data_IF_953048983203
#
_entry.id   IF_953048983203
#
_cell.length_a   1.000
_cell.length_b   1.000
_cell.length_c   1.000
_cell.angle_alpha   90.00
_cell.angle_beta   90.00
_cell.angle_gamma   90.00
#
_symmetry.space_group_name_H-M   'P 1'
#
loop_
_entity.id
_entity.type
_entity.pdbx_description
1 polymer ?
#
# COMPACT_ATOMS: atom_id res chain seq x y z
N UNK A 1 4.16 -0.46 -6.41
CA UNK A 1 5.59 -1.41 -5.96
C UNK A 1 6.50 -0.24 -5.25
N UNK A 2 6.88 -0.26 -4.70
CA UNK A 2 8.14 -0.02 -4.21
C UNK A 2 9.44 -0.57 -4.22
N UNK A 3 10.72 -0.12 -4.55
CA UNK A 3 11.51 -0.98 -4.90
C UNK A 3 12.65 -0.18 -4.28
N UNK A 4 13.36 -0.39 -2.96
CA UNK A 4 14.61 0.26 -1.80
C UNK A 4 15.58 0.13 -2.86
N UNK A 5 16.54 0.58 -1.90
CA UNK A 5 18.06 1.47 -2.93
C UNK A 5 18.79 -0.39 -2.85
N UNK A 6 18.49 -1.14 -2.22
CA UNK A 6 19.14 -2.73 -2.34
C UNK A 6 18.27 -3.57 -3.64
N UNK A 7 17.47 -3.31 -3.87
CA UNK A 7 16.91 -3.78 -4.78
C UNK A 7 15.69 -4.77 -4.26
N UNK A 8 14.97 -4.31 -2.78
CA UNK A 8 14.07 -5.29 -2.18
C UNK A 8 12.81 -4.38 -2.73
N UNK A 9 12.03 -5.94 -3.38
CA UNK A 9 10.61 -5.31 -3.39
C UNK A 9 9.56 -5.06 -2.97
N UNK A 10 8.47 -4.12 -2.33
CA UNK A 10 7.77 -4.12 -1.33
C UNK A 10 6.31 -4.16 -2.42
N UNK A 11 5.34 -4.67 -2.59
CA UNK A 11 3.73 -4.35 -2.90
C UNK A 11 3.17 -3.36 -1.90
N UNK A 12 2.52 -2.64 -2.25
CA UNK A 12 1.17 -1.62 -1.33
C UNK A 12 0.15 -2.18 -1.93
N UNK A 13 -0.74 -2.99 -1.59
CA UNK A 13 -1.41 -3.83 -1.65
C UNK A 13 -1.76 -4.65 -3.30
N UNK A 14 -2.30 -5.56 -2.87
CA UNK A 14 -1.92 -6.92 -4.16
C UNK A 14 -3.87 -7.58 -3.87
N UNK A 15 -4.39 -6.62 -5.45
CA UNK A 15 -5.27 -6.80 -5.73
C UNK A 15 -5.33 -7.30 -6.73
N UNK A 16 -6.72 -8.08 -7.44
CA UNK A 16 -6.93 -8.95 -8.26
C UNK A 16 -5.93 -9.08 -9.49
N UNK A 17 -5.78 -7.50 -10.19
CA UNK A 17 -4.92 -7.77 -11.26
C UNK A 17 -3.35 -7.55 -11.28
N UNK A 18 -3.21 -7.45 -10.07
CA UNK A 18 -1.61 -7.66 -9.19
C UNK A 18 -0.72 -8.54 -9.95
N UNK A 19 -1.57 -10.18 -10.33
CA UNK A 19 -0.66 -11.23 -10.70
C UNK A 19 -0.19 -11.08 -12.51
N UNK A 20 -1.43 -10.60 -13.11
CA UNK A 20 -0.84 -9.93 -14.22
C UNK A 20 -0.20 -8.92 -14.40
N UNK A 21 -0.32 -7.85 -13.48
CA UNK A 21 0.71 -6.65 -13.86
C UNK A 21 1.96 -7.18 -13.86
N UNK A 22 1.99 -8.12 -12.93
CA UNK A 22 3.55 -7.63 -12.61
C UNK A 22 4.08 -9.02 -13.53
N UNK A 23 3.21 -10.27 -13.98
CA UNK A 23 3.70 -11.12 -15.21
C UNK A 23 4.11 -9.89 -16.38
N UNK A 24 3.14 -9.35 -16.62
CA UNK A 24 3.49 -8.31 -18.06
C UNK A 24 4.78 -7.06 -17.46
N UNK A 25 5.55 -6.93 -16.68
CA UNK A 25 6.49 -6.49 -15.96
C UNK A 25 7.86 -7.55 -15.98
N UNK A 26 7.95 -8.90 -15.86
CA UNK A 26 8.38 -9.71 -15.95
C UNK A 26 8.95 -9.87 -14.30
N UNK A 27 8.13 -9.31 -13.58
CA UNK A 27 8.32 -9.73 -12.34
C UNK A 27 7.82 -10.61 -11.56
N UNK A 28 8.76 -12.04 -11.04
CA UNK A 28 8.31 -13.28 -10.54
C UNK A 28 7.79 -12.86 -8.71
N UNK A 29 6.97 -13.71 -8.31
CA UNK A 29 6.42 -13.11 -7.02
C UNK A 29 7.30 -13.50 -5.76
N UNK A 30 8.43 -14.27 -6.47
CA UNK A 30 9.82 -14.64 -5.30
C UNK A 30 10.41 -13.38 -5.46
N UNK A 31 10.00 -12.48 -6.38
CA UNK A 31 10.86 -11.11 -6.59
C UNK A 31 10.33 -10.13 -5.34
N UNK A 32 8.86 -10.16 -4.92
CA UNK A 32 8.49 -9.82 -3.52
C UNK A 32 9.14 -10.21 -2.47
N UNK A 33 9.94 -9.32 -2.00
CA UNK A 33 10.00 -8.93 -0.50
C UNK A 33 8.95 -9.07 0.66
N UNK A 34 8.04 -8.18 0.52
CA UNK A 34 6.81 -7.95 1.20
C UNK A 34 5.97 -7.71 0.61
N UNK A 35 4.79 -7.05 1.48
CA UNK A 35 3.37 -6.81 1.26
C UNK A 35 3.38 -5.96 2.30
N UNK A 36 2.59 -4.50 1.82
CA UNK A 36 1.99 -3.52 2.58
C UNK A 36 0.83 -3.25 2.35
N UNK A 37 -0.59 -3.61 3.65
CA UNK A 37 -1.71 -3.72 3.24
C UNK A 37 -2.12 -2.42 4.03
N UNK A 38 -3.20 -1.45 3.07
CA UNK A 38 -3.83 -0.16 3.26
C UNK A 38 -5.16 -1.01 4.00
N UNK A 39 -6.29 -1.45 3.00
CA UNK A 39 -6.96 -2.20 3.75
C UNK A 39 -7.44 -2.75 2.85
N UNK A 40 -8.65 -4.06 2.99
CA UNK A 40 -9.57 -5.81 2.64
C UNK A 40 -10.28 -4.88 1.69
N UNK A 41 -10.03 -4.14 0.92
CA UNK A 41 -11.55 -4.29 -0.36
C UNK A 41 -10.60 -5.33 -1.08
N UNK A 42 -11.80 -5.80 -2.26
CA UNK A 42 -11.13 -6.94 -3.03
C UNK A 42 -10.18 -6.66 -4.54
N UNK A 43 -10.25 -5.25 -4.14
CA UNK A 43 -9.36 -4.81 -5.54
C UNK A 43 -8.07 -4.17 -4.69
N UNK A 44 -7.67 -4.58 -3.68
CA UNK A 44 -6.88 -4.87 -2.79
C UNK A 44 -6.11 -5.55 -2.18
N UNK A 45 -7.03 -6.80 -2.06
CA UNK A 45 -6.45 -7.97 -1.65
C UNK A 45 -6.56 -9.53 -2.45
N UNK A 46 -7.40 -9.12 -3.44
CA UNK A 46 -7.96 -10.56 -4.07
C UNK A 46 -6.50 -11.32 -4.75
N UNK A 47 -5.59 -10.84 -5.17
CA UNK A 47 -4.19 -11.62 -5.72
C UNK A 47 -3.82 -12.04 -4.42
N UNK A 48 -3.45 -11.61 -3.16
CA UNK A 48 -2.82 -11.72 -2.20
C UNK A 48 -3.13 -13.40 -1.84
N UNK A 49 -4.32 -14.13 -2.15
CA UNK A 49 -4.18 -15.48 -1.91
C UNK A 49 -3.34 -16.53 -2.74
N UNK A 50 -3.21 -15.88 -3.88
CA UNK A 50 -2.45 -16.38 -4.93
C UNK A 50 -0.71 -16.20 -4.47
N UNK A 51 -0.78 -15.22 -4.28
CA UNK A 51 0.49 -14.30 -3.75
C UNK A 51 0.98 -15.38 -2.55
N UNK A 52 0.22 -15.66 -1.41
CA UNK A 52 0.69 -16.40 -0.14
C UNK A 52 0.70 -17.90 -0.31
N UNK A 53 0.34 -18.61 -1.80
CA UNK A 53 0.24 -19.86 -1.70
C UNK A 53 1.50 -20.01 -2.82
N UNK A 54 1.52 -19.28 -3.61
CA UNK A 54 3.08 -19.12 -4.29
C UNK A 54 4.06 -19.34 -3.29
N UNK A 55 4.07 -18.76 -2.49
CA UNK A 55 5.18 -17.98 -1.96
C UNK A 55 5.52 -19.20 -0.83
N UNK A 56 4.53 -19.75 -0.15
CA UNK A 56 4.27 -20.98 0.74
C UNK A 56 5.21 -21.85 0.19
N UNK A 57 4.43 -22.74 -0.79
CA UNK A 57 5.26 -23.99 -1.49
C UNK A 57 6.80 -23.67 -2.08
N UNK A 58 6.76 -22.20 -2.56
CA UNK A 58 8.60 -21.95 -2.69
C UNK A 58 8.85 -22.02 -1.52
N UNK A 59 8.69 -21.53 -0.58
CA UNK A 59 9.38 -21.66 0.83
C UNK A 59 9.78 -22.69 1.67
N UNK A 60 8.63 -23.70 1.56
CA UNK A 60 8.66 -25.18 2.06
C UNK A 60 9.30 -26.47 1.69
N UNK A 61 9.73 -26.01 0.17
CA UNK A 61 10.89 -26.70 -0.80
C UNK A 61 10.57 -28.47 -0.82
N UNK A 62 9.57 -29.22 -0.73
CA UNK A 62 9.82 -30.03 -0.37
C UNK A 62 9.16 -30.58 -1.73
N UNK A 63 7.95 -29.84 -2.10
CA UNK A 63 6.52 -30.40 -3.24
C UNK A 63 7.17 -29.73 -4.43
N UNK A 64 7.78 -28.76 -4.47
CA UNK A 64 8.81 -28.06 -5.69
C UNK A 64 10.25 -27.57 -5.42
N UNK A 65 11.58 -28.30 -5.80
CA UNK A 65 12.27 -27.97 -5.12
C UNK A 65 13.09 -26.77 -5.97
N UNK A 66 12.77 -26.01 -5.10
CA UNK A 66 13.02 -24.29 -5.47
C UNK A 66 14.27 -24.52 -4.78
N UNK A 67 15.30 -24.37 -5.79
CA UNK A 67 16.62 -23.89 -5.64
C UNK A 67 17.42 -22.46 -4.80
N UNK A 68 15.86 -21.90 -4.29
CA UNK A 68 15.74 -20.71 -3.72
C UNK A 68 15.17 -20.27 -2.19
N UNK A 69 15.10 -22.07 -1.62
CA UNK A 69 14.90 -21.62 -0.04
C UNK A 69 14.94 -20.28 0.14
N UNK A 70 13.84 -19.64 0.18
CA UNK A 70 13.28 -17.89 0.29
C UNK A 70 12.88 -18.13 1.42
N UNK A 71 13.18 -17.17 2.77
CA UNK A 71 12.22 -16.42 4.02
C UNK A 71 11.12 -16.07 3.01
N UNK A 72 9.81 -16.42 4.09
CA UNK A 72 8.67 -15.94 4.48
C UNK A 72 8.48 -14.65 3.74
N UNK A 73 7.41 -14.47 3.04
CA UNK A 73 7.56 -12.58 2.38
C UNK A 73 7.37 -11.90 3.69
N UNK A 74 7.48 -10.44 3.90
CA UNK A 74 7.10 -10.11 5.12
C UNK A 74 5.90 -9.87 4.86
N UNK A 75 4.95 -8.98 5.96
CA UNK A 75 4.04 -8.41 5.86
C UNK A 75 3.53 -7.33 6.83
N UNK A 76 3.52 -6.05 6.26
CA UNK A 76 3.42 -4.56 7.27
C UNK A 76 1.67 -4.49 6.99
N UNK A 77 1.02 -4.44 7.86
CA UNK A 77 -0.53 -4.10 8.60
C UNK A 77 -0.64 -3.58 9.59
N UNK A 78 -1.83 -2.81 9.45
CA UNK A 78 -2.10 -1.52 10.95
C UNK A 78 -2.85 -2.51 11.35
N UNK A 79 -2.64 -2.85 12.89
CA UNK A 79 -3.44 -4.03 13.44
C UNK A 79 -4.82 -4.25 13.53
N UNK A 80 -5.64 -3.04 12.93
CA UNK A 80 -6.90 -2.84 12.60
C UNK A 80 -7.22 -4.15 11.21
N UNK A 81 -6.37 -3.50 10.46
CA UNK A 81 -6.26 -3.79 9.28
C UNK A 81 -5.95 -5.75 9.13
N UNK A 82 -4.84 -5.94 10.02
CA UNK A 82 -4.49 -7.14 10.01
C UNK A 82 -5.53 -8.62 10.01
N UNK A 83 -6.68 -7.99 11.12
CA UNK A 83 -7.91 -8.87 11.43
C UNK A 83 -8.35 -9.06 10.56
N UNK A 84 -8.87 -8.61 10.14
CA UNK A 84 -9.51 -8.47 8.67
C UNK A 84 -8.84 -8.99 7.41
N UNK A 85 -7.30 -8.89 7.30
CA UNK A 85 -6.98 -9.84 6.23
C UNK A 85 -7.10 -11.21 6.13
N UNK A 86 -6.86 -11.91 7.76
CA UNK A 86 -7.33 -13.09 7.85
C UNK A 86 -8.43 -13.58 7.62
N UNK A 87 -9.36 -12.57 7.89
CA UNK A 87 -10.73 -13.17 7.90
C UNK A 87 -11.08 -13.05 6.75
N UNK A 88 -10.69 -12.56 5.60
CA UNK A 88 -11.04 -12.85 4.01
C UNK A 88 -10.21 -13.85 3.63
N UNK A 89 -8.53 -14.04 3.87
CA UNK A 89 -8.10 -14.92 3.60
C UNK A 89 -8.12 -16.45 4.14
N UNK A 90 -8.13 -16.58 5.46
CA UNK A 90 -7.95 -17.71 6.28
C UNK A 90 -9.33 -18.98 5.94
N UNK A 91 -10.42 -18.65 5.20
CA UNK A 91 -11.35 -19.66 4.55
C UNK A 91 -10.87 -20.44 3.77
N UNK A 92 -9.62 -20.04 2.69
CA UNK A 92 -9.04 -20.79 1.86
C UNK A 92 -7.54 -21.13 2.12
N UNK A 93 -7.13 -20.35 3.34
CA UNK A 93 -5.36 -20.88 3.84
C UNK A 93 -5.33 -21.46 4.94
N UNK A 94 -6.37 -21.33 5.34
CA UNK A 94 -6.18 -22.23 6.90
C UNK A 94 -6.25 -24.01 6.66
N UNK A 95 -6.58 -24.78 5.69
CA UNK A 95 -6.30 -25.53 5.79
C UNK A 95 -5.07 -26.33 4.92
N UNK A 96 -3.86 -26.13 4.94
CA UNK A 96 -2.83 -26.36 4.18
C UNK A 96 -2.04 -28.17 4.51
N UNK A 97 -1.50 -28.64 3.87
CA UNK A 97 -0.87 -30.10 3.84
C UNK A 97 0.79 -29.49 3.80
N UNK A 98 1.72 -30.04 4.94
CA UNK A 98 2.73 -29.50 5.21
C UNK A 98 3.26 -30.54 3.67
N UNK A 99 4.95 -31.18 3.78
CA UNK A 99 6.07 -31.72 3.24
C UNK A 99 5.52 -33.13 3.16
N UNK A 100 4.86 -33.27 4.38
CA UNK A 100 4.87 -34.55 5.25
C UNK A 100 3.61 -35.23 4.77
N UNK A 101 2.28 -34.42 3.91
CA UNK A 101 1.40 -34.78 3.60
C UNK A 101 0.31 -34.81 5.01
N UNK A 102 0.41 -33.73 6.07
CA UNK A 102 -0.37 -34.14 7.61
C UNK A 102 -0.85 -32.33 7.10
N UNK A 103 -2.23 -32.70 7.45
CA UNK A 103 -2.62 -31.10 7.60
C UNK A 103 -2.78 -30.28 8.62
N UNK A 104 -2.94 -29.73 8.32
CA UNK A 104 -2.52 -28.48 9.63
C UNK A 104 -3.41 -27.02 9.54
N UNK A 105 -3.63 -26.69 11.06
CA UNK A 105 -4.93 -25.17 10.83
C UNK A 105 -3.48 -24.24 10.21
N UNK A 106 -3.90 -23.32 9.57
CA UNK A 106 -2.78 -22.34 9.24
C UNK A 106 -3.32 -21.37 10.07
N UNK A 107 -2.14 -20.06 9.64
CA UNK A 107 -2.50 -19.02 10.31
C UNK A 107 -2.17 -17.82 9.78
N UNK A 108 -2.82 -16.77 9.68
CA UNK A 108 -1.55 -14.93 8.59
C UNK A 108 -0.01 -15.63 8.62
N UNK A 109 0.79 -15.55 10.01
CA UNK A 109 1.93 -16.36 10.13
C UNK A 109 2.53 -17.63 9.74
N UNK A 110 1.48 -18.01 9.08
CA UNK A 110 2.50 -19.41 8.53
C UNK A 110 2.82 -19.17 6.87
N UNK A 111 1.70 -18.00 6.39
CA UNK A 111 2.12 -17.31 5.35
C UNK A 111 3.43 -16.02 4.74
N UNK A 112 3.43 -15.31 5.60
CA UNK A 112 3.80 -14.40 5.75
C UNK A 112 5.19 -14.09 7.19
N UNK A 113 5.71 -13.08 7.41
CA UNK A 113 6.98 -12.79 8.56
C UNK A 113 6.14 -11.61 8.72
N UNK A 114 4.96 -11.37 9.86
CA UNK A 114 4.64 -10.68 10.31
C UNK A 114 5.47 -9.57 11.09
N UNK A 115 5.41 -7.84 10.57
CA UNK A 115 6.35 -7.17 11.02
C UNK A 115 5.28 -6.57 12.24
N UNK A 116 6.18 -6.54 13.11
CA UNK A 116 5.46 -5.98 14.69
C UNK A 116 5.75 -4.39 14.79
N UNK A 117 4.49 -3.54 15.10
CA UNK A 117 3.82 -2.78 14.98
C UNK A 117 5.06 -1.91 15.98
N UNK A 118 5.52 -0.67 16.09
CA UNK A 118 5.70 0.07 17.08
C UNK A 118 4.92 1.38 17.81
N UNK A 119 4.85 1.90 19.05
CA UNK A 119 4.45 2.92 19.18
C UNK A 119 4.90 3.87 18.36
N UNK A 120 3.50 4.47 17.39
CA UNK A 120 4.35 5.80 16.91
C UNK A 120 4.20 6.91 17.92
N UNK A 121 4.68 7.81 17.59
CA UNK A 121 4.16 9.10 18.44
C UNK A 121 3.37 9.47 17.88
N UNK A 122 2.32 9.81 18.97
CA UNK A 122 0.58 10.70 18.80
C UNK A 122 1.12 11.69 17.58
N UNK A 123 -0.09 11.12 16.89
CA UNK A 123 -0.25 12.29 15.66
C UNK A 123 -0.50 13.61 16.30
N UNK A 124 0.40 14.37 15.87
CA UNK A 124 -0.29 15.79 16.14
C UNK A 124 -1.22 16.70 15.31
N UNK A 125 -1.93 16.21 14.53
CA UNK A 125 -3.24 16.80 14.06
C UNK A 125 -4.23 16.00 14.31
N UNK A 126 -4.69 14.99 14.43
CA UNK A 126 -6.22 14.41 14.52
C UNK A 126 -6.31 13.39 15.79
N UNK A 127 -6.70 13.55 16.72
CA UNK A 127 -6.92 12.78 17.54
C UNK A 127 -7.99 11.27 17.07
N UNK A 128 -8.81 11.16 16.04
CA UNK A 128 -9.12 10.38 15.52
C UNK A 128 -8.07 9.30 15.45
N UNK A 129 -6.94 9.41 14.54
CA UNK A 129 -6.31 8.18 14.06
C UNK A 129 -5.17 7.59 15.24
N UNK A 130 -5.34 6.87 15.16
CA UNK A 130 -4.28 5.61 15.68
C UNK A 130 -3.44 5.11 14.56
N UNK A 131 -2.18 5.33 15.08
CA UNK A 131 -0.74 5.36 14.02
C UNK A 131 0.11 4.30 14.47
N UNK A 132 0.24 3.30 13.80
CA UNK A 132 1.52 2.45 14.14
C UNK A 132 2.14 2.72 12.94
N UNK A 133 3.79 2.62 13.68
CA UNK A 133 5.07 2.38 13.40
C UNK A 133 5.63 0.95 12.89
N UNK A 134 6.30 1.09 11.47
CA UNK A 134 7.20 -0.41 11.11
C UNK A 134 8.08 0.31 10.60
N UNK A 135 9.39 -0.87 11.00
CA UNK A 135 10.77 -0.74 10.60
C UNK A 135 11.31 -1.99 10.26
N UNK A 136 11.35 -2.52 8.49
CA UNK A 136 12.13 -3.73 8.58
C UNK A 136 12.61 -3.61 7.38
N UNK A 137 13.68 -4.33 6.80
CA UNK A 137 14.66 -4.37 5.79
C UNK A 137 14.88 -3.21 4.89
N UNK A 138 14.92 -2.06 4.96
CA UNK A 138 15.53 -0.81 4.38
C UNK A 138 13.98 0.17 4.81
N UNK A 139 12.35 -0.78 4.81
CA UNK A 139 11.33 -0.22 4.54
C UNK A 139 11.23 0.30 6.32
N UNK A 140 10.90 1.77 6.42
CA UNK A 140 10.44 2.66 7.25
C UNK A 140 8.99 3.16 6.89
N UNK A 141 7.75 3.16 7.66
CA UNK A 141 6.77 4.03 7.58
C UNK A 141 5.90 3.87 8.89
N UNK A 142 4.60 5.18 8.64
CA UNK A 142 3.80 5.05 9.59
C UNK A 142 2.44 4.71 8.78
N UNK A 143 2.07 3.80 9.26
CA UNK A 143 0.49 3.72 8.73
C UNK A 143 -0.52 4.28 9.52
N UNK A 144 -1.48 4.67 9.20
CA UNK A 144 -2.35 6.19 9.80
C UNK A 144 -4.07 5.46 9.72
N UNK A 145 -4.46 5.12 10.58
CA UNK A 145 -6.15 5.36 10.10
C UNK A 145 -6.30 6.77 9.27
N UNK A 146 -7.51 6.42 8.42
CA UNK A 146 -8.35 7.24 7.76
C UNK A 146 -9.45 6.75 7.37
N UNK A 147 -10.17 7.78 6.91
CA UNK A 147 -11.64 7.94 6.83
C UNK A 147 -11.89 7.27 5.30
N UNK A 148 -12.38 6.34 5.33
CA UNK A 148 -12.88 5.62 4.30
C UNK A 148 -14.55 4.69 4.29
N UNK A 149 -14.88 3.43 4.07
CA UNK A 149 -15.95 3.29 4.19
C UNK A 149 -16.02 3.25 5.59
N UNK A 150 -17.48 3.66 6.44
CA UNK A 150 -17.60 3.66 8.13
C UNK A 150 -17.82 2.29 8.50
N UNK A 151 -16.81 1.99 9.21
CA UNK A 151 -16.55 1.10 10.31
C UNK A 151 -15.92 0.03 10.18
N UNK A 152 -14.64 0.26 8.21
CA UNK A 152 -13.66 -0.80 7.82
C UNK A 152 -12.70 -0.16 8.63
N UNK A 153 -11.76 -0.80 8.63
CA UNK A 153 -10.33 0.01 8.77
C UNK A 153 -9.76 0.48 7.54
N UNK A 154 -8.79 0.99 7.60
CA UNK A 154 -8.33 1.86 6.45
C UNK A 154 -7.01 2.53 6.68
N UNK A 155 -6.27 2.69 6.28
CA UNK A 155 -4.99 3.60 6.34
C UNK A 155 -4.21 3.66 4.97
N UNK A 156 -3.64 5.40 5.33
CA UNK A 156 -2.75 5.55 4.69
C UNK A 156 -0.87 5.62 5.14
N UNK A 157 -0.54 5.75 3.98
CA UNK A 157 0.99 5.32 4.66
C UNK A 157 2.53 6.97 4.53
N UNK A 158 2.47 6.86 5.48
CA UNK A 158 3.84 7.93 5.53
C UNK A 158 5.03 7.11 5.39
N UNK A 159 5.79 7.29 4.15
CA UNK A 159 6.76 6.09 3.71
C UNK A 159 7.99 6.86 3.87
N UNK A 160 8.82 6.75 5.01
CA UNK A 160 10.18 7.25 4.92
C UNK A 160 11.24 7.16 3.91
N UNK A 161 11.75 7.89 3.04
CA UNK A 161 12.67 8.06 1.43
C UNK A 161 14.59 8.53 2.30
N UNK A 162 14.13 9.05 3.50
CA UNK A 162 15.63 9.34 4.20
C UNK A 162 15.63 9.00 5.90
N UNK A 163 16.79 8.81 6.28
CA UNK A 163 17.36 7.86 7.79
C UNK A 163 17.59 9.21 8.91
N UNK A 164 16.84 9.76 8.61
CA UNK A 164 16.32 10.65 9.82
C UNK A 164 15.37 10.07 10.73
N UNK A 165 15.64 9.86 11.91
CA UNK A 165 14.63 9.69 12.62
C UNK A 165 13.90 9.99 13.69
N UNK A 166 14.03 11.56 13.42
CA UNK A 166 13.04 12.50 14.04
C UNK A 166 12.21 13.12 13.22
N UNK A 167 12.56 13.28 12.41
CA UNK A 167 11.62 14.05 10.79
C UNK A 167 11.89 13.42 9.74
N UNK A 168 11.63 12.03 8.99
CA UNK A 168 12.08 11.57 8.37
C UNK A 168 11.63 12.53 7.09
N UNK A 169 12.46 12.89 5.65
CA UNK A 169 11.17 13.14 4.14
C UNK A 169 10.49 11.78 3.84
N UNK A 170 9.02 11.95 3.39
CA UNK A 170 8.25 11.09 3.34
C UNK A 170 7.81 11.05 1.99
N UNK A 171 7.63 10.11 1.26
CA UNK A 171 6.28 9.86 0.54
C UNK A 171 5.09 9.28 1.08
N UNK A 172 3.51 10.01 0.55
CA UNK A 172 2.46 10.01 1.11
C UNK A 172 1.96 9.05 0.25
N UNK A 173 1.08 7.78 0.83
CA UNK A 173 0.09 7.22 0.06
C UNK A 173 -1.01 6.96 0.94
N UNK A 174 -2.26 7.63 0.01
CA UNK A 174 -3.57 7.54 0.59
C UNK A 174 -4.16 6.59 1.29
N UNK A 175 -4.03 5.16 0.23
CA UNK A 175 -5.23 3.94 0.43
C UNK A 175 -6.03 4.76 -0.37
N UNK A 176 -7.66 4.08 -0.02
CA UNK A 176 -8.45 4.74 -0.06
C UNK A 176 -8.99 5.70 1.04
N UNK A 177 -9.13 6.83 0.82
CA UNK A 177 -9.77 7.79 1.74
C UNK A 177 -10.62 8.82 1.14
N UNK A 178 -10.94 9.97 2.40
CA UNK A 178 -11.47 11.24 1.73
C UNK A 178 -10.57 12.12 1.87
N UNK A 179 -10.74 13.42 1.59
CA UNK A 179 -10.16 13.98 1.44
C UNK A 179 -9.10 15.14 2.66
N UNK A 180 -8.41 14.52 3.65
CA UNK A 180 -8.09 15.30 4.60
C UNK A 180 -7.13 16.58 4.47
N UNK A 181 -7.63 17.62 4.06
CA UNK A 181 -6.63 19.11 3.53
C UNK A 181 -5.74 19.78 4.49
N UNK A 182 -6.26 19.46 5.98
CA UNK A 182 -5.60 20.03 7.21
C UNK A 182 -3.83 18.87 7.03
N UNK A 183 -4.02 17.96 7.20
CA UNK A 183 -3.05 16.67 6.94
C UNK A 183 -2.07 17.01 5.77
N UNK A 184 -2.59 16.75 5.03
CA UNK A 184 -2.49 16.46 3.43
C UNK A 184 -0.89 18.24 3.71
N UNK A 185 -1.95 19.45 3.73
CA UNK A 185 -0.93 20.70 4.05
C UNK A 185 0.05 20.36 5.18
N UNK A 186 -0.02 20.22 6.37
CA UNK A 186 0.84 19.93 7.67
C UNK A 186 2.05 18.85 6.96
N UNK A 187 1.55 18.15 6.06
CA UNK A 187 3.05 16.99 5.64
C UNK A 187 3.58 17.71 4.51
N UNK A 188 2.56 18.56 3.84
CA UNK A 188 3.62 19.22 2.82
C UNK A 188 5.46 19.74 2.62
N UNK A 189 5.80 20.12 3.75
CA UNK A 189 7.02 20.78 4.20
C UNK A 189 7.81 19.74 4.32
N UNK A 190 7.76 18.41 4.74
CA UNK A 190 8.50 17.19 4.29
C UNK A 190 8.05 16.21 3.30
N UNK A 191 6.98 16.17 2.53
CA UNK A 191 6.85 15.29 1.46
C UNK A 191 7.17 15.43 -0.10
N UNK A 192 7.45 14.29 -0.41
CA UNK A 192 8.27 14.99 -1.58
C UNK A 192 7.54 14.34 -2.81
N UNK A 193 6.32 13.44 -2.40
CA UNK A 193 5.48 13.19 -3.04
C UNK A 193 4.47 13.14 -2.50
N UNK A 194 3.19 13.42 -2.89
CA UNK A 194 1.72 12.22 -2.97
C UNK A 194 0.99 11.73 -3.81
N UNK A 195 0.82 10.57 -3.10
CA UNK A 195 -0.14 9.80 -3.90
C UNK A 195 -1.49 9.50 -3.49
N UNK A 196 -2.55 10.10 -4.22
CA UNK A 196 -3.71 9.77 -3.94
C UNK A 196 -4.86 9.54 -4.44
N UNK A 197 -5.81 8.59 -4.23
CA UNK A 197 -7.27 8.06 -4.58
C UNK A 197 -8.10 9.47 -5.16
N UNK A 198 -8.25 9.13 -6.08
CA UNK A 198 -9.20 9.98 -6.67
C UNK A 198 -10.33 10.19 -7.89
N UNK A 199 -11.88 10.35 -7.23
CA UNK A 199 -12.68 10.41 -8.01
C UNK A 199 -13.59 11.38 -8.26
N UNK A 200 -13.88 11.29 -9.29
CA UNK A 200 -14.81 13.00 -10.22
C UNK A 200 -16.30 12.67 -9.86
N UNK A 201 -16.86 11.69 -9.22
CA UNK A 201 -17.96 11.09 -9.17
C UNK A 201 -18.55 11.71 -7.85
N UNK A 202 -19.25 12.82 -7.80
CA UNK A 202 -19.66 13.30 -6.40
C UNK A 202 -21.15 12.53 -5.74
N UNK A 203 -20.99 11.85 -5.10
CA UNK A 203 -22.51 11.14 -4.66
C UNK A 203 -22.26 11.06 -2.69
N UNK A 204 -23.65 11.40 -2.10
CA UNK A 204 -24.02 10.91 -0.58
C UNK A 204 -22.92 10.26 -0.05
N UNK A 205 -21.93 10.79 0.90
CA UNK A 205 -21.44 9.35 1.46
C UNK A 205 -20.04 9.37 1.09
N UNK A 206 -19.18 10.14 0.41
CA UNK A 206 -18.04 10.04 -0.63
C UNK A 206 -17.03 9.26 0.82
N UNK A 207 -16.32 8.23 -0.06
CA UNK A 207 -15.62 7.36 0.82
C UNK A 207 -14.27 7.92 0.13
N UNK A 208 -14.00 8.17 -1.17
CA UNK A 208 -12.66 8.28 -2.03
C UNK A 208 -12.06 10.30 -1.71
N UNK A 209 -10.98 10.56 -2.24
CA UNK A 209 -10.77 11.53 -2.91
C UNK A 209 -11.70 12.35 -3.64
N UNK A 210 -12.51 12.79 -3.40
CA UNK A 210 -12.99 13.79 -4.52
C UNK A 210 -12.37 15.00 -4.92
N UNK A 211 -12.26 15.23 -6.34
CA UNK A 211 -11.42 15.53 -7.24
C UNK A 211 -11.31 17.22 -6.79
N UNK A 212 -12.54 17.55 -6.36
CA UNK A 212 -13.09 19.69 -6.15
C UNK A 212 -12.28 19.48 -5.23
N UNK A 213 -12.17 18.89 -3.70
CA UNK A 213 -11.71 19.19 -2.90
C UNK A 213 -9.97 18.99 -3.08
N UNK A 214 -9.70 17.83 -3.93
CA UNK A 214 -8.44 17.88 -3.77
C UNK A 214 -7.84 19.68 -4.95
N UNK A 215 -8.62 19.55 -5.92
CA UNK A 215 -8.05 21.31 -6.74
C UNK A 215 -8.08 22.31 -5.84
N UNK A 216 -9.04 22.28 -4.63
CA UNK A 216 -9.55 22.82 -3.49
C UNK A 216 -8.11 23.75 -2.72
N UNK A 217 -6.72 22.05 -2.47
CA UNK A 217 -5.93 22.23 -1.76
C UNK A 217 -5.03 23.28 -2.98
N UNK A 218 -3.61 23.86 -1.96
CA UNK A 218 -2.41 24.73 -1.82
C UNK A 218 -1.79 24.23 -2.89
N UNK A 219 -1.68 25.19 -3.75
CA UNK A 219 -0.69 24.75 -5.17
C UNK A 219 0.99 24.02 -4.77
N UNK A 220 1.27 24.50 -3.70
CA UNK A 220 2.35 23.49 -3.04
C UNK A 220 1.95 21.98 -3.35
N UNK A 221 1.04 21.71 -2.40
CA UNK A 221 0.64 20.39 -2.74
C UNK A 221 0.43 19.36 -3.49
N UNK A 222 -0.39 20.21 -4.46
CA UNK A 222 -0.63 19.86 -5.66
C UNK A 222 0.38 19.82 -6.93
N UNK A 223 0.91 20.43 -6.85
CA UNK A 223 1.90 20.32 -7.64
C UNK A 223 2.86 18.77 -7.41
N UNK A 224 3.28 18.78 -6.27
CA UNK A 224 3.91 17.05 -4.97
C UNK A 224 2.82 15.97 -5.64
N UNK A 225 1.28 15.78 -6.07
CA UNK A 225 0.34 14.96 -6.36
C UNK A 225 0.58 14.36 -7.37
N UNK A 226 0.22 13.57 -7.46
CA UNK A 226 0.34 12.11 -8.65
C UNK A 226 -1.23 11.83 -7.86
N UNK A 227 -2.39 11.80 -8.74
CA UNK A 227 -3.69 11.04 -8.48
C UNK A 227 -3.94 9.71 -8.96
N UNK A 228 -4.24 8.70 -8.43
CA UNK A 228 -3.92 7.32 -8.57
C UNK A 228 -5.61 6.66 -8.08
N UNK A 229 -6.02 5.67 -8.58
CA UNK A 229 -6.91 4.71 -8.13
C UNK A 229 -8.28 5.75 -8.62
N UNK A 230 -7.90 6.07 -9.70
CA UNK A 230 -9.24 6.42 -10.27
C UNK A 230 -9.56 5.95 -11.92
N UNK A 231 -11.13 6.30 -11.81
CA UNK A 231 -12.34 5.51 -12.47
C UNK A 231 -12.09 6.28 -13.90
N UNK A 232 -12.96 5.64 -15.23
CA UNK A 232 -12.60 6.05 -16.59
C UNK A 232 -13.28 7.60 -17.15
N UNK A 233 -13.55 7.99 -16.32
CA UNK A 233 -13.82 9.59 -16.21
C UNK A 233 -13.11 10.09 -16.07
N UNK A 234 -11.83 9.31 -15.87
CA UNK A 234 -10.42 10.27 -16.05
C UNK A 234 -9.98 11.06 -17.28
N UNK A 235 -9.87 10.10 -18.51
CA UNK A 235 -10.15 10.46 -19.80
C UNK A 235 -10.65 11.94 -20.14
N UNK A 236 -11.87 12.13 -19.67
CA UNK A 236 -12.74 13.24 -19.83
C UNK A 236 -12.16 14.54 -18.71
N UNK A 237 -11.56 14.35 -17.80
CA UNK A 237 -11.26 15.18 -17.09
C UNK A 237 -9.42 15.47 -16.99
N UNK A 238 -8.94 14.49 -17.23
CA UNK A 238 -6.98 14.52 -18.04
C UNK A 238 -7.01 16.46 -18.03
N UNK A 239 -7.43 17.02 -18.90
CA UNK A 239 -6.97 18.16 -19.24
C UNK A 239 -7.00 19.29 -17.83
N UNK A 240 -8.33 18.95 -17.46
CA UNK A 240 -8.41 19.85 -15.45
C UNK A 240 -7.25 18.95 -14.78
N UNK A 241 -7.21 18.19 -15.18
CA UNK A 241 -6.37 17.63 -13.72
C UNK A 241 -4.80 18.15 -13.62
N UNK A 242 -4.29 17.84 -15.50
CA UNK A 242 -3.43 18.57 -15.52
C UNK A 242 -3.00 20.21 -15.70
N UNK A 243 -3.99 20.96 -15.42
CA UNK A 243 -4.30 22.36 -15.65
C UNK A 243 -4.62 22.72 -14.14
N UNK A 244 -4.64 21.99 -13.55
CA UNK A 244 -4.37 22.27 -12.03
C UNK A 244 -3.61 21.72 -11.09
N UNK A 245 -2.28 21.18 -11.69
CA UNK A 245 -1.09 20.87 -11.25
C UNK A 245 -0.95 19.71 -11.05
N UNK A 246 -2.00 18.65 -11.09
CA UNK A 246 -1.75 17.08 -10.81
C UNK A 246 -1.19 16.40 -11.93
N UNK A 247 -0.29 15.64 -10.97
CA UNK A 247 0.18 14.17 -12.06
C UNK A 247 -0.65 13.26 -12.07
N UNK A 248 -0.78 12.19 -12.89
CA UNK A 248 -1.15 11.01 -13.34
C UNK A 248 -0.60 10.06 -12.77
N UNK A 249 -0.75 8.97 -11.82
CA UNK A 249 -0.52 7.74 -12.22
C UNK A 249 -0.85 6.52 -13.09
N UNK A 250 -0.42 5.73 -14.34
CA UNK A 250 -0.70 5.28 -15.00
C UNK A 250 0.16 3.49 -15.07
N UNK A 251 -0.23 2.49 -15.52
CA UNK A 251 0.16 1.13 -15.54
C UNK A 251 1.90 1.56 -15.91
N UNK A 252 2.95 1.07 -15.37
CA UNK A 252 4.04 0.89 -15.76
C UNK A 252 5.09 2.68 -15.36
N UNK A 253 4.17 3.60 -14.74
CA UNK A 253 4.51 4.89 -14.71
C UNK A 253 5.93 4.31 -13.22
N UNK A 254 7.13 5.26 -13.16
CA UNK A 254 7.98 5.33 -12.24
C UNK A 254 8.33 6.39 -11.83
N UNK A 255 8.08 6.22 -10.71
CA UNK A 255 8.82 7.54 -9.95
C UNK A 255 9.92 7.04 -9.19
N UNK A 256 10.76 8.28 -9.01
CA UNK A 256 11.81 8.04 -8.00
C UNK A 256 11.54 9.05 -6.48
N UNK A 257 10.78 8.31 -5.31
CA UNK A 257 10.75 8.74 -4.14
C UNK A 257 11.16 10.07 -3.80
N UNK A 258 12.58 10.45 -4.04
CA UNK A 258 13.67 11.19 -3.41
C UNK A 258 13.42 12.62 -3.93
N UNK A 259 13.27 12.61 -5.09
CA UNK A 259 13.15 13.75 -5.94
C UNK A 259 11.65 13.87 -6.05
N UNK A 260 10.51 12.71 -5.80
CA UNK A 260 9.39 12.89 -6.48
C UNK A 260 8.92 13.45 -7.91
N UNK A 261 9.68 12.62 -8.59
CA UNK A 261 9.86 12.62 -10.50
C UNK A 261 9.46 11.28 -10.73
N UNK A 262 8.80 11.83 -11.66
CA UNK A 262 8.53 10.27 -12.88
C UNK A 262 9.50 10.33 -13.73
N UNK A 263 10.01 9.12 -13.77
CA UNK A 263 11.80 8.13 -14.06
C UNK A 263 11.38 7.28 -15.50
N UNK A 264 10.11 6.95 -14.94
CA UNK A 264 9.54 5.99 -16.01
C UNK A 264 8.49 5.59 -16.44
#
# INVERSE_FOLDING_TARGET
MITTRSGLRWLIDCGRQAPDQLHAAGIAWHDIHGQIITHVHGDHIYGLEDFAFIRYFESHGEILPSSRGGARPKMIAHSAVRGEVWEVLGPSLRYVQDGSGKLGSGTLAHFFELVEAHAAEAPRANPWSHSEAFASDEMRLVARENEHVPGKPSCSLEIAIDEDPTSPRIAWWSGDCTVDAALLTSLEPRTTVFFHDCTFVDYPGQVHGFFELLEGLPEVVRRKMVIMHHDDSLEANRVRVEAAGFRIALPGHVYDLVSGQRVG
#
